data_IF_343572120977
#
_entry.id   IF_343572120977
#
_cell.length_a   1.000
_cell.length_b   1.000
_cell.length_c   1.000
_cell.angle_alpha   90.00
_cell.angle_beta   90.00
_cell.angle_gamma   90.00
#
_symmetry.space_group_name_H-M   'P 1'
#
loop_
_entity.id
_entity.type
_entity.pdbx_description
1 polymer ?
#
# COMPACT_ATOMS: atom_id res chain seq x y z
N UNK A 1 -6.63 1.61 24.84
CA UNK A 1 -5.13 0.94 24.66
C UNK A 1 -5.91 0.22 23.58
N UNK A 2 -4.69 0.44 22.04
CA UNK A 2 -5.58 -0.38 20.82
C UNK A 2 -5.26 -1.69 21.12
N UNK A 3 -6.07 -2.67 20.70
CA UNK A 3 -6.11 -4.15 20.48
C UNK A 3 -5.37 -4.36 19.29
N UNK A 4 -3.85 -5.13 19.30
CA UNK A 4 -3.90 -5.58 18.34
C UNK A 4 -4.60 -6.87 17.48
N UNK A 5 -4.12 -6.47 16.21
CA UNK A 5 -5.03 -7.81 14.99
C UNK A 5 -4.19 -8.82 15.04
N UNK A 6 -4.94 -10.29 15.41
CA UNK A 6 -4.53 -12.04 15.77
C UNK A 6 -4.74 -12.44 14.39
N UNK A 7 -4.12 -13.63 14.25
CA UNK A 7 -5.02 -14.63 13.19
C UNK A 7 -4.16 -13.69 11.69
N UNK A 8 -4.36 -14.56 10.50
CA UNK A 8 -4.05 -14.63 9.20
C UNK A 8 -4.32 -13.30 8.47
N UNK A 9 -4.11 -11.96 8.35
CA UNK A 9 -3.99 -11.09 7.72
C UNK A 9 -4.00 -10.80 6.49
N UNK A 10 -4.87 -9.67 5.89
CA UNK A 10 -4.43 -9.06 4.48
C UNK A 10 -4.14 -7.37 4.50
N UNK A 11 -3.47 -7.16 3.63
CA UNK A 11 -2.64 -5.72 3.60
C UNK A 11 -2.72 -5.53 2.25
N UNK A 12 -2.98 -4.43 2.42
CA UNK A 12 -3.26 -4.00 0.58
C UNK A 12 -2.59 -2.10 0.77
N UNK A 13 -1.58 -2.02 0.13
CA UNK A 13 -1.03 -0.63 0.09
C UNK A 13 -0.27 -0.27 -1.37
N UNK A 14 -1.29 1.14 -0.91
CA UNK A 14 -1.61 1.95 -2.78
C UNK A 14 -0.99 2.88 -2.30
N UNK A 15 0.65 2.81 -2.73
CA UNK A 15 1.93 4.25 -2.98
C UNK A 15 1.44 4.79 -3.81
N UNK A 16 1.52 6.27 -3.79
CA UNK A 16 0.97 7.65 -4.80
C UNK A 16 2.12 8.42 -4.66
N UNK A 17 3.21 8.48 -5.68
CA UNK A 17 4.55 9.20 -6.14
C UNK A 17 3.63 10.65 -6.82
N UNK A 18 4.61 11.45 -6.59
CA UNK A 18 4.80 12.74 -7.17
C UNK A 18 4.11 12.99 -8.37
N UNK A 19 3.53 13.64 -8.79
CA UNK A 19 3.56 13.80 -10.45
C UNK A 19 4.68 14.63 -10.77
N UNK A 20 5.58 14.32 -11.61
CA UNK A 20 7.03 14.98 -12.21
C UNK A 20 6.59 16.64 -12.63
N UNK A 21 7.68 17.68 -11.59
CA UNK A 21 7.49 18.84 -11.99
C UNK A 21 7.48 19.09 -13.97
N UNK A 22 8.40 18.11 -14.55
CA UNK A 22 8.35 18.61 -15.90
C UNK A 22 6.78 18.45 -16.10
N UNK A 23 5.84 17.62 -16.13
CA UNK A 23 4.02 17.63 -16.28
C UNK A 23 3.23 18.43 -16.07
N UNK A 24 3.64 19.37 -14.52
CA UNK A 24 2.65 20.32 -14.00
C UNK A 24 2.11 21.28 -14.83
N UNK A 25 3.09 21.73 -16.42
CA UNK A 25 2.67 22.86 -17.06
C UNK A 25 2.09 22.43 -18.28
N UNK A 26 1.06 21.49 -17.91
CA UNK A 26 0.47 20.90 -19.55
C UNK A 26 -1.23 21.42 -18.90
N UNK A 27 -1.83 21.78 -20.57
CA UNK A 27 -3.14 22.48 -20.74
C UNK A 27 -4.58 21.51 -19.99
N UNK A 28 -3.94 19.48 -20.39
CA UNK A 28 -4.87 19.09 -19.60
C UNK A 28 -3.93 18.06 -18.20
N UNK A 29 -5.11 18.54 -17.70
CA UNK A 29 -4.48 18.08 -16.09
C UNK A 29 -4.28 16.57 -16.35
N UNK A 30 -3.04 15.84 -15.82
CA UNK A 30 -2.76 14.55 -15.67
C UNK A 30 -3.87 14.09 -14.96
N UNK A 31 -4.29 12.39 -15.24
CA UNK A 31 -4.96 11.59 -14.24
C UNK A 31 -3.89 10.66 -13.47
N UNK A 32 -4.02 10.19 -12.44
CA UNK A 32 -3.49 9.03 -11.70
C UNK A 32 -2.79 8.38 -13.04
N UNK A 33 -1.31 7.76 -13.18
CA UNK A 33 -0.97 6.88 -13.56
C UNK A 33 -0.24 5.62 -13.15
N UNK A 34 0.28 4.32 -13.55
CA UNK A 34 0.97 3.55 -13.53
C UNK A 34 2.48 3.91 -12.79
N UNK A 35 2.63 3.34 -11.69
CA UNK A 35 4.51 4.06 -11.62
C UNK A 35 5.58 2.78 -11.42
N UNK A 36 6.35 2.73 -12.39
CA UNK A 36 7.10 2.11 -13.02
C UNK A 36 8.77 2.29 -12.54
N UNK A 37 9.03 3.06 -12.02
CA UNK A 37 10.02 3.25 -11.66
C UNK A 37 10.19 2.93 -9.92
N UNK A 38 11.90 3.01 -9.25
CA UNK A 38 12.00 2.86 -8.18
C UNK A 38 11.54 3.47 -6.80
N UNK A 39 10.88 3.60 -5.95
CA UNK A 39 11.51 2.23 -5.47
C UNK A 39 10.36 0.93 -5.89
N UNK A 40 11.11 -0.33 -5.95
CA UNK A 40 10.31 -1.62 -6.17
C UNK A 40 9.55 -1.59 -5.12
N UNK A 41 8.11 -2.65 -5.37
CA UNK A 41 7.00 -2.98 -4.93
C UNK A 41 7.33 -3.95 -3.70
N UNK A 42 7.83 -4.70 -3.43
CA UNK A 42 8.46 -5.24 -1.95
C UNK A 42 9.35 -4.82 -1.56
N UNK A 43 9.94 -3.54 -1.33
CA UNK A 43 10.87 -2.50 -1.33
C UNK A 43 9.68 -1.64 -0.17
N UNK A 44 8.87 -1.22 -1.07
CA UNK A 44 7.45 -0.69 -0.60
C UNK A 44 6.64 -1.09 0.66
N UNK A 45 6.49 -2.87 0.21
CA UNK A 45 5.84 -3.74 1.31
C UNK A 45 6.98 -3.27 2.90
N UNK A 46 7.70 -3.59 2.56
CA UNK A 46 8.53 -4.33 3.32
C UNK A 46 8.90 -2.77 4.25
N UNK A 47 9.13 -1.51 3.63
CA UNK A 47 8.61 -0.32 4.74
C UNK A 47 7.86 -0.01 5.64
N UNK A 48 6.62 -0.53 4.82
CA UNK A 48 5.18 -0.78 5.30
C UNK A 48 5.24 -1.01 6.76
N UNK A 49 5.45 -2.67 5.76
CA UNK A 49 5.28 -3.33 7.62
C UNK A 49 5.83 -2.91 8.81
N UNK A 50 7.50 -3.18 8.06
CA UNK A 50 8.01 -2.75 9.35
C UNK A 50 7.80 -1.24 10.11
N UNK A 51 6.59 -0.77 9.67
CA UNK A 51 6.09 0.66 10.31
C UNK A 51 4.90 0.12 11.21
N UNK A 52 4.46 -1.15 10.80
CA UNK A 52 2.75 -1.32 10.93
C UNK A 52 2.87 -2.35 12.13
N UNK A 53 4.34 -3.26 12.18
CA UNK A 53 4.66 -4.35 13.24
C UNK A 53 4.78 -3.57 14.67
N UNK A 54 4.14 -4.12 15.49
CA UNK A 54 3.61 -3.95 17.16
C UNK A 54 2.91 -2.55 17.40
N UNK A 55 2.46 -2.30 16.15
CA UNK A 55 1.24 -0.80 16.00
C UNK A 55 0.19 -1.48 15.53
N UNK A 56 -1.06 -2.61 14.96
CA UNK A 56 -1.22 -2.86 14.19
C UNK A 56 -1.80 -4.26 14.70
N UNK A 57 -0.57 -4.92 14.23
CA UNK A 57 -0.37 -6.88 13.82
C UNK A 57 0.90 -7.15 15.19
N UNK A 58 1.07 -7.72 15.85
CA UNK A 58 1.89 -8.39 16.62
C UNK A 58 3.38 -8.94 15.85
N UNK A 59 3.46 -9.79 14.52
CA UNK A 59 4.10 -10.18 13.93
C UNK A 59 4.09 -9.83 12.30
N UNK A 60 5.24 -9.66 11.40
CA UNK A 60 4.91 -9.44 9.91
C UNK A 60 4.72 -10.69 8.84
N UNK A 61 5.20 -11.88 9.83
CA UNK A 61 4.38 -12.95 9.24
C UNK A 61 2.89 -13.41 9.64
N UNK A 62 2.06 -12.50 10.42
CA UNK A 62 0.90 -12.66 10.38
C UNK A 62 -0.15 -11.96 9.45
N UNK A 63 0.62 -11.32 8.17
CA UNK A 63 0.18 -10.82 6.80
C UNK A 63 0.62 -12.25 5.49
N UNK A 64 -0.72 -12.95 5.40
CA UNK A 64 -1.08 -14.08 4.56
C UNK A 64 -1.05 -13.08 3.18
N UNK A 65 -2.04 -12.42 3.21
CA UNK A 65 -1.97 -11.75 1.53
C UNK A 65 -1.78 -10.03 1.72
N UNK A 66 -0.65 -9.67 0.60
CA UNK A 66 -0.41 -8.58 0.17
C UNK A 66 -0.66 -8.11 -1.05
N UNK A 67 -1.37 -7.21 -1.08
CA UNK A 67 -1.13 -6.29 -2.31
C UNK A 67 -0.54 -4.83 -2.84
N UNK A 68 0.28 -4.62 -3.30
CA UNK A 68 1.21 -3.62 -3.74
C UNK A 68 0.64 -3.09 -5.03
N UNK A 69 -0.18 -1.73 -4.72
CA UNK A 69 0.24 -0.71 -6.03
C UNK A 69 0.92 0.67 -5.68
N UNK A 70 1.72 0.76 -7.15
CA UNK A 70 2.54 2.01 -7.41
C UNK A 70 1.74 2.80 -8.06
N UNK A 71 1.11 3.73 -7.71
CA UNK A 71 0.52 5.13 -8.97
C UNK A 71 1.80 6.32 -9.08
N UNK A 72 1.41 7.00 -9.75
CA UNK A 72 1.50 8.55 -9.88
C UNK A 72 0.23 9.02 -9.38
N UNK A 73 0.62 10.31 -8.58
CA UNK A 73 -0.44 11.11 -8.86
C UNK A 73 -0.99 11.96 -9.39
N UNK A 74 -2.20 12.28 -9.46
CA UNK A 74 -2.74 12.82 -10.71
C UNK A 74 -2.06 14.31 -10.44
N UNK A 75 -2.10 14.94 -11.17
CA UNK A 75 -1.69 16.77 -10.94
C UNK A 75 -2.19 17.08 -10.15
N UNK A 76 -1.72 17.99 -9.18
CA UNK A 76 -2.29 19.02 -7.86
C UNK A 76 -2.13 18.49 -6.50
N UNK A 77 -2.32 16.33 -6.45
CA UNK A 77 -2.47 15.72 -5.68
C UNK A 77 -1.43 15.72 -4.82
N UNK A 78 -1.18 15.76 -3.67
CA UNK A 78 0.20 15.23 -2.86
C UNK A 78 -0.01 14.32 -2.55
N UNK A 79 2.11 13.27 -2.91
CA UNK A 79 2.27 12.35 -2.92
C UNK A 79 1.60 11.60 -1.18
N UNK A 80 1.53 10.28 -1.37
CA UNK A 80 0.60 9.80 0.09
C UNK A 80 0.93 8.10 -0.59
N UNK A 81 1.02 7.29 0.70
CA UNK A 81 0.21 5.99 1.14
C UNK A 81 -0.72 5.89 1.53
N UNK A 82 -1.67 5.32 1.26
CA UNK A 82 -2.70 4.67 1.84
C UNK A 82 -2.60 3.27 1.93
N UNK A 83 -3.16 2.41 3.38
CA UNK A 83 -3.00 1.36 3.85
C UNK A 83 -4.43 0.90 4.14
N UNK A 84 -4.60 -0.17 3.72
CA UNK A 84 -6.01 -1.11 4.33
C UNK A 84 -5.45 -2.50 4.90
N UNK A 85 -5.79 -3.17 6.46
CA UNK A 85 -5.60 -4.14 6.92
C UNK A 85 -6.30 -4.77 6.86
N UNK A 86 -7.05 -5.58 6.98
CA UNK A 86 -8.01 -6.67 7.02
C UNK A 86 -7.84 -8.27 7.28
N UNK A 87 -9.17 -8.84 8.19
CA UNK A 87 -8.63 -10.40 8.55
C UNK A 87 -9.52 -11.10 7.45
N UNK A 88 -8.61 -11.98 7.79
CA UNK A 88 -8.94 -12.93 6.34
C UNK A 88 -9.71 -14.22 6.96
N UNK A 89 -11.10 -14.17 6.29
CA UNK A 89 -11.74 -15.50 6.56
C UNK A 89 -11.18 -16.85 6.55
N UNK A 90 -11.63 -18.17 7.15
CA UNK A 90 -10.66 -19.31 7.00
C UNK A 90 -10.99 -19.61 5.88
N UNK A 91 -10.01 -20.11 5.09
CA UNK A 91 -10.47 -21.13 4.07
C UNK A 91 -11.00 -22.44 3.89
N UNK A 92 -12.43 -22.32 3.46
CA UNK A 92 -13.31 -23.55 3.70
C UNK A 92 -12.94 -24.57 2.44
N UNK A 93 -12.46 -25.63 3.41
CA UNK A 93 -11.90 -27.11 3.17
C UNK A 93 -12.70 -27.39 1.73
N UNK A 94 -11.79 -27.04 0.65
CA UNK A 94 -12.43 -27.85 -0.71
C UNK A 94 -13.03 -29.38 -0.27
N UNK A 95 -14.32 -29.28 -0.66
CA UNK A 95 -14.89 -30.79 -0.50
C UNK A 95 -14.10 -31.19 -2.31
#
# INVERSE_FOLDING_TARGET
MTELFVGPLGLQVMAYFPCPKSKWRKRVPRLEEHHDKRPDADNLAKAVKDGLTGVLYHDDGQVAELIVRKRRAAQGDAPRVEVCLYTLDPLEDGG
#
